data_IF_150387883253
#
_entry.id   IF_150387883253
#
_cell.length_a   1.000
_cell.length_b   1.000
_cell.length_c   1.000
_cell.angle_alpha   90.00
_cell.angle_beta   90.00
_cell.angle_gamma   90.00
#
_symmetry.space_group_name_H-M   'P 1'
#
loop_
_entity.id
_entity.type
_entity.pdbx_description
1 polymer ?
#
# COMPACT_ATOMS: atom_id res chain seq x y z
N UNK A 1 -12.13 -28.49 24.99
CA UNK A 1 -12.30 -28.13 23.30
C UNK A 1 -10.75 -27.52 23.25
N UNK A 2 -9.91 -27.76 22.15
CA UNK A 2 -8.64 -27.92 21.92
C UNK A 2 -8.82 -26.47 20.86
N UNK A 3 -8.24 -25.29 21.65
CA UNK A 3 -8.59 -24.08 20.78
C UNK A 3 -7.36 -24.44 19.91
N UNK A 4 -8.03 -24.29 18.62
CA UNK A 4 -6.81 -24.09 17.45
C UNK A 4 -6.22 -23.04 17.16
N UNK A 5 -4.65 -24.10 16.62
CA UNK A 5 -3.58 -22.78 17.04
C UNK A 5 -3.61 -21.50 15.89
N UNK A 6 -4.21 -21.92 15.13
CA UNK A 6 -4.65 -20.70 14.15
C UNK A 6 -5.80 -19.46 15.05
N UNK A 7 -5.86 -20.14 16.02
CA UNK A 7 -7.25 -19.23 17.11
C UNK A 7 -6.38 -18.55 17.94
N UNK A 8 -4.78 -18.71 18.55
CA UNK A 8 -4.45 -18.20 19.34
C UNK A 8 -4.23 -16.83 19.36
N UNK A 9 -4.24 -15.94 20.25
CA UNK A 9 -4.03 -14.19 20.38
C UNK A 9 -2.52 -14.00 19.63
N UNK A 10 -1.25 -15.17 20.08
CA UNK A 10 -0.16 -14.62 19.70
C UNK A 10 0.10 -15.27 17.70
N UNK A 11 -0.64 -16.34 17.60
CA UNK A 11 -0.68 -16.87 16.11
C UNK A 11 -0.75 -15.68 15.43
N UNK A 12 -2.02 -14.73 15.29
CA UNK A 12 -2.70 -13.54 14.63
C UNK A 12 -1.51 -12.69 14.77
N UNK A 13 -0.76 -12.23 15.99
CA UNK A 13 -0.02 -11.31 16.13
C UNK A 13 1.75 -11.79 15.08
N UNK A 14 1.78 -12.86 15.37
CA UNK A 14 2.93 -13.23 14.31
C UNK A 14 2.21 -12.94 12.46
N UNK A 15 1.38 -13.72 12.83
CA UNK A 15 0.71 -13.49 10.87
C UNK A 15 0.67 -12.44 10.80
N UNK A 16 0.09 -11.13 11.56
CA UNK A 16 -0.15 -9.66 11.36
C UNK A 16 1.66 -9.40 10.67
N UNK A 17 2.32 -9.39 11.85
CA UNK A 17 4.11 -8.98 11.49
C UNK A 17 4.84 -9.82 10.60
N UNK A 18 4.14 -11.44 9.63
CA UNK A 18 4.74 -11.56 8.45
C UNK A 18 4.04 -10.95 7.52
N UNK A 19 3.13 -10.89 7.33
CA UNK A 19 2.28 -10.61 6.40
C UNK A 19 2.61 -8.76 6.27
N UNK A 20 2.76 -7.89 7.38
CA UNK A 20 3.24 -6.41 7.71
C UNK A 20 4.76 -6.43 6.31
N UNK A 21 5.74 -7.26 6.86
CA UNK A 21 7.01 -7.25 7.06
C UNK A 21 7.06 -7.77 4.95
N UNK A 22 6.22 -8.78 4.60
CA UNK A 22 6.06 -8.78 3.25
C UNK A 22 5.45 -7.53 2.31
N UNK A 23 5.00 -7.03 2.67
CA UNK A 23 4.29 -5.52 2.50
C UNK A 23 5.44 -4.47 2.22
N UNK A 24 6.43 -4.42 3.45
CA UNK A 24 7.86 -3.50 3.25
C UNK A 24 8.70 -4.17 2.36
N UNK A 25 8.64 -5.34 2.24
CA UNK A 25 9.40 -5.85 1.02
C UNK A 25 9.15 -5.53 -0.23
N UNK A 26 7.99 -5.74 -0.43
CA UNK A 26 7.38 -4.63 -1.92
C UNK A 26 7.21 -3.11 -1.75
N UNK A 27 6.99 -2.52 -0.77
CA UNK A 27 7.49 -1.09 -0.87
C UNK A 27 8.50 -0.75 -1.19
N UNK A 28 9.45 -1.74 -0.78
CA UNK A 28 11.30 -1.27 -1.19
C UNK A 28 11.45 -1.19 -2.60
N UNK A 29 10.87 -2.08 -2.98
CA UNK A 29 11.36 -2.45 -4.41
C UNK A 29 10.25 -1.75 -5.07
N UNK A 30 9.06 -0.90 -4.43
CA UNK A 30 7.73 0.12 -5.17
C UNK A 30 8.88 1.32 -5.24
N UNK A 31 9.27 1.48 -4.29
CA UNK A 31 9.89 2.95 -3.80
C UNK A 31 11.40 3.31 -4.86
N UNK A 32 11.93 2.32 -5.07
CA UNK A 32 13.11 1.96 -6.40
C UNK A 32 12.39 1.72 -7.37
N UNK A 33 11.60 1.96 -8.05
CA UNK A 33 11.15 1.37 -9.37
C UNK A 33 10.56 3.14 -9.24
N UNK A 34 10.09 3.56 -8.59
CA UNK A 34 9.26 5.66 -8.62
C UNK A 34 10.56 5.91 -9.16
N UNK A 35 11.72 6.43 -8.00
CA UNK A 35 12.80 6.54 -8.28
C UNK A 35 13.13 6.60 -9.44
N UNK A 36 13.35 5.55 -10.69
CA UNK A 36 13.54 6.01 -11.73
C UNK A 36 12.91 7.32 -12.60
N UNK A 37 11.90 7.83 -11.69
CA UNK A 37 11.46 9.42 -12.32
C UNK A 37 12.21 10.14 -12.50
N UNK A 38 13.18 9.97 -11.70
CA UNK A 38 14.34 10.92 -11.50
C UNK A 38 15.80 11.16 -12.44
N UNK A 39 15.50 10.27 -13.45
CA UNK A 39 16.63 9.50 -14.38
C UNK A 39 16.76 10.56 -15.45
N UNK A 40 16.54 11.63 -15.66
CA UNK A 40 16.26 12.99 -16.67
C UNK A 40 16.65 12.56 -17.97
N UNK A 41 15.56 11.37 -18.12
CA UNK A 41 15.84 10.52 -19.31
C UNK A 41 14.32 10.55 -20.49
N UNK A 42 13.56 11.66 -20.04
CA UNK A 42 12.34 11.90 -20.87
C UNK A 42 11.24 10.60 -19.91
N UNK A 43 11.39 9.95 -19.10
CA UNK A 43 10.83 8.86 -18.77
C UNK A 43 10.66 7.28 -19.42
N UNK A 44 12.01 7.54 -20.12
CA UNK A 44 12.30 5.71 -21.22
C UNK A 44 12.77 5.15 -19.73
N UNK A 45 13.66 5.07 -18.34
CA UNK A 45 13.39 4.46 -17.66
C UNK A 45 12.49 3.73 -16.81
N UNK A 46 11.78 4.87 -16.61
CA UNK A 46 10.66 4.71 -15.60
C UNK A 46 9.59 3.50 -16.21
N UNK A 47 9.48 3.89 -17.69
CA UNK A 47 8.71 2.90 -18.82
C UNK A 47 8.97 1.82 -18.98
N UNK A 48 10.34 1.43 -18.95
CA UNK A 48 10.98 0.05 -19.15
C UNK A 48 10.71 -0.33 -18.35
N UNK A 49 10.97 0.00 -17.12
CA UNK A 49 10.95 -0.82 -15.82
C UNK A 49 9.40 -1.09 -15.37
N UNK A 50 8.89 0.07 -16.03
CA UNK A 50 7.44 -0.47 -15.33
C UNK A 50 6.74 -1.34 -16.35
N UNK A 51 6.90 -1.61 -17.36
CA UNK A 51 6.81 -2.70 -18.60
C UNK A 51 7.23 -3.92 -18.14
N UNK A 52 8.83 -4.16 -17.61
CA UNK A 52 8.91 -5.09 -16.87
C UNK A 52 8.78 -5.67 -16.28
N UNK A 53 8.18 -4.95 -14.74
CA UNK A 53 7.08 -5.33 -13.67
C UNK A 53 5.84 -5.66 -14.61
N UNK A 54 5.05 -5.13 -15.47
CA UNK A 54 3.82 -5.70 -16.02
C UNK A 54 4.08 -6.65 -16.97
N UNK A 55 4.84 -7.40 -17.71
CA UNK A 55 4.70 -8.28 -18.39
C UNK A 55 5.62 -9.86 -17.95
N UNK A 56 6.29 -9.34 -17.15
CA UNK A 56 7.38 -10.68 -16.51
C UNK A 56 6.27 -11.55 -15.87
N UNK A 57 5.79 -12.66 -15.39
CA UNK A 57 5.12 -14.05 -15.86
C UNK A 57 5.27 -14.03 -14.31
N UNK A 58 6.77 -13.90 -13.33
CA UNK A 58 6.75 -14.00 -11.85
C UNK A 58 6.74 -13.28 -11.39
N UNK A 59 6.84 -11.66 -11.41
CA UNK A 59 5.91 -10.68 -11.38
C UNK A 59 4.85 -10.59 -11.21
N UNK A 60 4.00 -10.98 -12.05
CA UNK A 60 2.53 -11.10 -12.32
C UNK A 60 2.24 -12.05 -11.05
N UNK A 61 2.60 -13.01 -11.25
CA UNK A 61 2.14 -14.13 -9.90
C UNK A 61 2.75 -13.28 -8.72
N UNK A 62 3.64 -12.92 -7.98
CA UNK A 62 4.11 -12.45 -6.99
C UNK A 62 2.70 -11.19 -6.91
N UNK A 63 2.51 -10.14 -7.76
CA UNK A 63 1.21 -9.80 -7.95
C UNK A 63 -0.23 -10.09 -7.19
N UNK A 64 -0.25 -11.57 -7.90
CA UNK A 64 -1.36 -11.79 -6.75
C UNK A 64 -1.04 -12.38 -5.35
N UNK A 65 -0.13 -12.54 -5.25
CA UNK A 65 0.71 -13.24 -3.95
C UNK A 65 0.38 -11.41 -3.15
N UNK A 66 0.63 -10.45 -3.52
CA UNK A 66 0.87 -9.22 -3.08
C UNK A 66 -0.74 -8.61 -2.63
N UNK A 67 -1.86 -9.05 -3.63
CA UNK A 67 -2.93 -8.66 -3.36
C UNK A 67 -3.36 -9.60 -2.22
N UNK A 68 -3.32 -10.66 -1.93
CA UNK A 68 -3.88 -11.71 -1.07
C UNK A 68 -3.23 -11.04 0.00
N UNK A 69 -1.93 -11.06 0.27
CA UNK A 69 -1.09 -10.58 1.62
C UNK A 69 -1.44 -9.18 1.93
N UNK A 70 -2.40 -8.08 1.51
CA UNK A 70 -2.74 -6.97 1.25
C UNK A 70 -3.86 -7.15 2.33
N UNK A 71 -4.91 -8.21 1.45
CA UNK A 71 -6.16 -8.15 2.19
C UNK A 71 -5.96 -8.94 3.44
N UNK A 72 -5.15 -9.99 3.28
CA UNK A 72 -5.36 -10.91 5.03
C UNK A 72 -4.61 -9.59 6.08
N UNK A 73 -3.42 -8.41 5.49
CA UNK A 73 -3.41 -7.57 6.58
C UNK A 73 -4.37 -6.58 7.02
N UNK A 74 -5.30 -6.32 5.85
CA UNK A 74 -6.01 -5.53 6.68
C UNK A 74 -6.82 -5.67 7.15
N UNK A 75 -7.70 -7.23 6.44
CA UNK A 75 -8.65 -8.63 7.46
C UNK A 75 -8.39 -8.12 8.73
N UNK A 76 -6.85 -8.87 8.79
CA UNK A 76 -6.71 -9.26 10.50
C UNK A 76 -6.61 -7.69 11.00
N UNK A 77 -5.91 -6.94 10.70
CA UNK A 77 -5.91 -5.80 11.09
C UNK A 77 -7.34 -4.65 11.67
N UNK A 78 -8.16 -5.18 10.99
CA UNK A 78 -9.61 -4.68 11.41
C UNK A 78 -9.95 -5.37 12.63
N UNK A 79 -9.78 -7.09 12.29
CA UNK A 79 -10.14 -7.98 13.05
C UNK A 79 -10.24 -7.69 14.67
N UNK A 80 -8.21 -7.13 14.61
CA UNK A 80 -7.73 -7.50 16.16
C UNK A 80 -7.93 -5.89 15.98
N UNK A 81 -8.51 -4.76 16.04
CA UNK A 81 -9.23 -3.47 16.13
C UNK A 81 -10.77 -3.43 16.77
N UNK A 82 -11.52 -4.45 16.20
CA UNK A 82 -13.21 -4.48 16.79
C UNK A 82 -12.80 -5.75 17.83
N UNK A 83 -11.43 -6.77 17.90
CA UNK A 83 -12.20 -7.43 19.20
C UNK A 83 -11.00 -6.89 20.36
N UNK A 84 -10.00 -6.14 20.09
CA UNK A 84 -9.70 -5.43 21.41
C UNK A 84 -10.23 -4.24 21.66
N UNK A 85 -11.25 -3.86 21.10
CA UNK A 85 -12.13 -2.61 21.63
C UNK A 85 -13.14 -3.24 22.26
N UNK A 86 -13.99 -4.97 21.35
CA UNK A 86 -14.88 -5.29 22.61
C UNK A 86 -14.64 -6.36 23.54
N UNK A 87 -13.24 -6.32 24.13
CA UNK A 87 -12.32 -6.52 24.91
C UNK A 87 -12.33 -5.36 26.15
N UNK A 88 -13.15 -4.43 25.93
CA UNK A 88 -12.73 -3.10 26.84
C UNK A 88 -13.98 -2.43 27.51
N UNK A 89 -14.89 -3.05 27.18
CA UNK A 89 -16.23 -2.37 27.68
C UNK A 89 -16.31 -0.96 28.59
N UNK A 90 -15.43 -1.02 29.53
CA UNK A 90 -15.60 -0.41 30.53
C UNK A 90 -14.21 0.83 30.30
N UNK A 91 -14.13 1.57 30.24
CA UNK A 91 -13.23 2.99 30.35
C UNK A 91 -12.39 2.92 31.42
N UNK A 92 -11.11 2.85 31.48
CA UNK A 92 -10.19 3.18 32.68
C UNK A 92 -10.73 4.36 33.32
N UNK A 93 -10.83 4.63 34.92
CA UNK A 93 -11.45 5.64 35.75
C UNK A 93 -10.20 6.26 35.79
N UNK A 94 -9.16 6.24 35.46
CA UNK A 94 -7.74 7.13 35.01
C UNK A 94 -6.64 6.50 34.24
N UNK A 95 -6.21 7.42 33.15
CA UNK A 95 -5.91 7.45 31.58
C UNK A 95 -4.98 8.21 31.71
N UNK A 96 -3.67 7.90 31.92
CA UNK A 96 -2.51 8.85 31.49
C UNK A 96 -1.39 8.12 30.27
N UNK A 97 -1.95 8.12 28.93
CA UNK A 97 -1.94 7.43 28.15
C UNK A 97 -0.42 7.87 27.41
N UNK A 98 -0.03 8.63 27.52
CA UNK A 98 1.36 9.18 26.98
C UNK A 98 2.39 8.61 28.04
N UNK A 99 1.86 7.68 29.02
CA UNK A 99 3.15 7.53 30.00
C UNK A 99 3.29 5.58 29.64
N UNK A 100 2.40 4.97 28.77
CA UNK A 100 2.40 4.10 28.07
C UNK A 100 2.71 3.53 27.20
N UNK A 101 2.18 4.53 25.69
CA UNK A 101 2.62 4.38 24.42
C UNK A 101 2.42 5.78 23.58
N UNK A 102 2.92 6.14 22.66
CA UNK A 102 3.33 7.21 21.88
C UNK A 102 1.63 7.18 21.33
N UNK A 103 1.01 8.35 20.42
CA UNK A 103 0.08 8.81 19.96
C UNK A 103 -0.44 8.00 18.49
N UNK A 104 0.08 7.86 17.64
CA UNK A 104 0.85 7.05 16.78
C UNK A 104 0.37 5.52 16.99
N UNK A 105 0.99 4.83 17.99
CA UNK A 105 0.38 3.54 18.47
C UNK A 105 -0.98 3.77 18.72
N UNK A 106 -1.99 4.54 19.29
CA UNK A 106 -3.14 4.84 19.98
C UNK A 106 -3.70 4.60 18.70
N UNK A 107 -3.21 5.07 17.75
CA UNK A 107 -3.94 5.65 16.10
C UNK A 107 -4.04 4.76 14.96
N UNK A 108 -3.11 3.70 15.72
CA UNK A 108 -3.32 2.58 14.04
C UNK A 108 -3.90 2.28 13.52
N UNK A 109 -5.17 2.18 13.69
CA UNK A 109 -6.78 2.18 13.24
C UNK A 109 -6.95 2.90 12.19
N UNK A 110 -6.36 4.45 12.74
CA UNK A 110 -7.38 5.41 11.77
C UNK A 110 -5.93 5.62 10.72
N UNK A 111 -4.60 5.57 11.13
CA UNK A 111 -3.42 5.39 10.12
C UNK A 111 -3.91 4.50 8.92
N UNK A 112 -4.00 2.84 9.48
CA UNK A 112 -4.12 1.95 8.86
C UNK A 112 -5.42 2.65 7.52
N UNK A 113 -6.89 3.15 8.43
CA UNK A 113 -7.69 3.50 7.37
C UNK A 113 -7.50 4.43 6.55
N UNK A 114 -6.72 5.87 6.91
CA UNK A 114 -6.73 6.36 6.03
C UNK A 114 -5.74 5.78 4.96
N UNK A 115 -4.70 5.18 4.92
CA UNK A 115 -3.82 4.05 4.07
C UNK A 115 -4.70 3.38 3.06
N UNK A 116 -5.56 2.96 3.80
CA UNK A 116 -5.93 1.87 2.76
C UNK A 116 -7.00 3.32 1.79
N UNK A 117 -7.55 3.83 2.22
CA UNK A 117 -8.43 5.19 1.35
C UNK A 117 -7.31 5.80 0.24
N UNK A 118 -6.19 6.15 0.52
CA UNK A 118 -4.93 6.66 -0.04
C UNK A 118 -5.11 5.71 -1.20
N UNK A 119 -4.81 3.96 -0.97
CA UNK A 119 -4.39 2.81 -1.70
C UNK A 119 -5.78 2.83 -2.65
N UNK A 120 -6.74 2.75 -2.49
CA UNK A 120 -7.79 2.87 -3.47
C UNK A 120 -7.79 3.97 -4.56
N UNK A 121 -7.27 4.75 -4.00
CA UNK A 121 -6.83 6.22 -5.17
C UNK A 121 -5.77 5.87 -5.97
N UNK A 122 -4.99 5.29 -4.91
CA UNK A 122 -3.55 4.58 -6.18
C UNK A 122 -3.55 3.71 -6.70
N UNK A 123 -4.46 2.73 -6.87
CA UNK A 123 -4.45 1.34 -7.75
C UNK A 123 -6.03 1.92 -8.61
N UNK A 124 -6.77 3.07 -8.15
CA UNK A 124 -7.35 3.89 -9.85
C UNK A 124 -6.44 4.68 -10.49
N UNK A 125 -5.62 5.33 -9.92
CA UNK A 125 -4.90 6.26 -10.81
C UNK A 125 -4.01 5.15 -11.66
N UNK A 126 -2.96 4.16 -11.37
CA UNK A 126 -2.13 3.41 -11.79
C UNK A 126 -2.28 2.12 -12.07
N UNK A 127 -3.12 1.13 -11.50
CA UNK A 127 -3.24 -0.04 -11.14
C UNK A 127 -4.35 -0.63 -12.70
N UNK A 128 -5.34 0.79 -12.11
CA UNK A 128 -6.71 -0.02 -12.90
C UNK A 128 -6.36 0.21 -14.45
N UNK A 129 -5.75 1.56 -14.05
CA UNK A 129 -6.05 1.88 -15.79
C UNK A 129 -4.90 0.89 -17.01
N UNK A 130 -4.07 0.76 -15.91
CA UNK A 130 -3.02 -0.53 -17.25
C UNK A 130 -3.58 -2.50 -16.74
N UNK A 131 -4.42 -2.61 -16.39
CA UNK A 131 -4.74 -3.75 -15.82
C UNK A 131 -5.95 -4.04 -16.44
N UNK A 132 -7.41 -3.22 -16.14
CA UNK A 132 -8.93 -3.40 -16.88
C UNK A 132 -9.29 -2.63 -17.85
N UNK A 133 -8.69 -3.28 -19.11
CA UNK A 133 -9.30 -1.73 -20.16
C UNK A 133 -10.94 -1.91 -20.75
N UNK A 134 -10.94 -0.53 -20.80
CA UNK A 134 -12.77 -0.20 -21.30
C UNK A 134 -12.88 0.33 -19.88
N UNK A 135 -12.52 0.01 -18.32
CA UNK A 135 -13.25 0.55 -17.40
C UNK A 135 -12.60 2.15 -17.29
N UNK A 136 -11.21 2.57 -17.36
CA UNK A 136 -10.76 3.51 -17.08
C UNK A 136 -10.16 4.47 -18.81
N UNK A 137 -10.02 5.60 -19.00
CA UNK A 137 -8.79 6.29 -19.63
C UNK A 137 -7.93 5.59 -19.76
N UNK A 138 -7.27 4.70 -20.81
CA UNK A 138 -5.94 3.68 -20.68
C UNK A 138 -5.07 4.83 -21.36
N UNK A 139 -3.35 4.27 -21.07
CA UNK A 139 -2.62 4.88 -20.93
C UNK A 139 -2.35 5.45 -22.32
N UNK A 140 -1.75 6.58 -22.73
CA UNK A 140 -1.04 6.53 -23.85
C UNK A 140 0.32 5.58 -24.41
N UNK A 141 0.68 5.82 -25.37
CA UNK A 141 1.69 4.87 -25.60
C UNK A 141 2.92 5.73 -26.33
N UNK A 142 4.41 5.58 -25.71
CA UNK A 142 5.56 5.99 -26.19
C UNK A 142 6.68 5.02 -26.99
N UNK A 143 7.06 5.37 -27.63
CA UNK A 143 7.94 4.49 -28.58
C UNK A 143 9.68 4.77 -28.15
N UNK A 144 10.47 4.12 -27.23
CA UNK A 144 11.70 4.32 -27.13
C UNK A 144 12.51 3.19 -27.81
N UNK A 145 13.50 3.40 -28.97
CA UNK A 145 13.92 2.57 -29.67
C UNK A 145 13.42 1.43 -30.39
N UNK A 146 12.53 1.98 -31.07
CA UNK A 146 11.80 0.80 -31.68
C UNK A 146 10.62 0.38 -31.13
N UNK A 147 10.33 0.34 -29.62
CA UNK A 147 9.73 -0.76 -29.27
C UNK A 147 8.57 0.24 -28.37
N UNK A 148 7.25 -0.41 -28.38
CA UNK A 148 6.22 0.07 -27.72
C UNK A 148 5.95 -0.17 -26.14
N UNK A 149 5.66 0.79 -25.27
CA UNK A 149 6.02 1.55 -23.93
C UNK A 149 4.24 2.00 -23.88
N UNK A 150 3.57 1.77 -22.74
CA UNK A 150 2.92 2.26 -22.16
C UNK A 150 3.35 3.42 -21.79
N UNK A 151 2.78 4.59 -21.69
CA UNK A 151 3.27 6.24 -21.01
C UNK A 151 2.81 6.27 -19.60
N UNK A 152 3.26 5.57 -18.12
CA UNK A 152 3.00 5.52 -17.15
C UNK A 152 3.75 6.69 -16.62
N UNK A 153 4.91 7.25 -17.51
CA UNK A 153 5.57 8.44 -16.76
C UNK A 153 4.71 10.07 -17.40
N UNK A 154 3.99 10.18 -18.47
CA UNK A 154 3.01 11.31 -18.89
C UNK A 154 2.30 10.71 -18.02
N UNK A 155 1.58 9.55 -17.60
CA UNK A 155 0.61 9.94 -17.06
C UNK A 155 0.23 9.94 -15.83
N UNK A 156 1.83 9.50 -14.82
CA UNK A 156 2.22 10.38 -13.85
C UNK A 156 2.27 11.67 -13.35
N UNK A 157 3.39 12.32 -14.59
CA UNK A 157 3.37 13.55 -15.07
C UNK A 157 1.65 14.19 -14.97
N UNK A 158 0.47 13.56 -15.40
CA UNK A 158 -0.88 13.76 -15.57
C UNK A 158 -1.42 14.13 -14.36
N UNK A 159 -1.43 13.25 -13.65
CA UNK A 159 -2.11 12.58 -12.15
C UNK A 159 -1.76 13.71 -11.46
N UNK A 160 -0.13 14.19 -11.29
CA UNK A 160 0.26 15.50 -9.75
C UNK A 160 0.36 16.37 -10.69
N UNK A 161 -0.37 16.76 -11.89
CA UNK A 161 -0.44 18.28 -11.91
C UNK A 161 -1.97 18.40 -11.36
N UNK A 162 -2.19 18.12 -10.43
CA UNK A 162 -3.40 17.89 -9.33
C UNK A 162 -3.40 18.46 -8.54
N UNK A 163 -3.08 19.74 -8.25
CA UNK A 163 -2.76 19.83 -6.47
C UNK A 163 -3.25 19.17 -5.62
N UNK A 164 -4.90 19.16 -5.91
CA UNK A 164 -5.25 18.07 -4.25
C UNK A 164 -4.76 16.73 -4.33
N UNK A 165 -4.77 16.28 -5.58
CA UNK A 165 -3.93 15.19 -5.97
C UNK A 165 -2.48 14.73 -4.53
N UNK A 166 -2.03 15.69 -4.79
CA UNK A 166 -0.30 15.69 -4.52
C UNK A 166 -0.54 15.83 -3.14
N UNK A 167 -1.56 16.79 -2.44
CA UNK A 167 -2.08 16.83 -1.03
C UNK A 167 -2.17 15.33 -0.52
N UNK A 168 -3.34 14.53 -1.53
CA UNK A 168 -3.63 13.47 -0.91
C UNK A 168 -2.37 12.63 -0.64
N UNK A 169 -1.90 12.05 -1.78
CA UNK A 169 -0.34 11.53 -1.39
C UNK A 169 0.41 11.90 -0.26
N UNK A 170 1.10 13.33 -0.35
CA UNK A 170 1.78 13.36 0.98
C UNK A 170 0.70 12.88 1.90
N UNK A 171 -0.41 13.05 2.24
CA UNK A 171 -1.15 12.87 3.39
C UNK A 171 -0.82 11.24 3.44
N UNK A 172 -0.90 10.68 2.67
CA UNK A 172 -0.93 9.00 2.32
C UNK A 172 0.61 8.73 2.59
N UNK A 173 1.20 9.22 2.35
CA UNK A 173 2.45 8.92 2.25
C UNK A 173 3.20 9.03 4.08
N UNK A 174 2.82 10.04 4.34
CA UNK A 174 2.80 10.48 5.92
C UNK A 174 2.15 9.74 7.00
N UNK A 175 1.04 9.34 6.42
CA UNK A 175 -0.01 8.18 7.35
C UNK A 175 1.07 6.75 7.15
N UNK A 176 1.71 5.97 6.13
CA UNK A 176 2.07 5.44 5.56
C UNK A 176 3.46 5.23 7.34
N UNK A 177 4.25 6.49 6.60
CA UNK A 177 5.52 6.66 7.60
C UNK A 177 4.87 5.98 9.27
N UNK A 178 4.27 6.96 9.60
CA UNK A 178 3.84 6.66 11.10
C UNK A 178 3.03 5.10 11.03
N UNK A 179 2.39 5.05 10.07
CA UNK A 179 2.20 3.21 10.52
C UNK A 179 3.25 1.78 10.54
N UNK A 180 4.41 2.84 9.56
CA UNK A 180 5.58 1.69 9.53
C UNK A 180 6.57 1.77 10.84
N UNK A 181 6.63 3.02 11.51
CA UNK A 181 7.03 2.95 12.63
C UNK A 181 7.01 2.51 14.19
N UNK A 182 5.58 1.54 13.99
CA UNK A 182 4.97 1.03 14.91
C UNK A 182 3.78 -0.14 14.71
N UNK A 183 4.26 -0.63 13.40
CA UNK A 183 3.49 -1.64 12.60
C UNK A 183 4.77 -2.74 12.81
#
# INVERSE_FOLDING_TARGET
MSKSLFGSSLMKKVWMSITGLFLISFLLVHCALNALIFANDGGMLFNQGAHFMGTNIIIRTMEIVLFAGLLAHVVDGLMLFFQNRAARPVKYAYEKPSASSNWYSRSMAILGTLILLFLILHLYHFWLRTRITGLTIEPTHVYFQGHKYEDLYGEMKFVFSHLWVVIIYVLGCISLFWHLLHG
#
